data_IF_392500558048
#
_entry.id   IF_392500558048
#
_cell.length_a   1.000
_cell.length_b   1.000
_cell.length_c   1.000
_cell.angle_alpha   90.00
_cell.angle_beta   90.00
_cell.angle_gamma   90.00
#
_symmetry.space_group_name_H-M   'P 1'
#
loop_
_entity.id
_entity.type
_entity.pdbx_description
1 polymer ?
#
# COMPACT_ATOMS: atom_id res chain seq x y z
N UNK A 1 19.75 -5.34 -3.73
CA UNK A 1 19.70 -3.68 -4.66
C UNK A 1 18.59 -2.44 -4.31
N UNK A 2 19.35 -1.73 -4.77
CA UNK A 2 18.43 -0.29 -4.33
C UNK A 2 18.31 0.39 -5.50
N UNK A 3 17.02 0.86 -6.30
CA UNK A 3 16.50 1.00 -7.26
C UNK A 3 17.26 2.74 -7.58
N UNK A 4 17.11 3.03 -8.50
CA UNK A 4 17.34 4.44 -8.81
C UNK A 4 16.22 5.69 -9.34
N UNK A 5 15.29 4.69 -9.30
CA UNK A 5 14.13 5.66 -9.50
C UNK A 5 13.87 6.70 -9.12
N UNK A 6 13.59 7.76 -9.33
CA UNK A 6 12.93 8.71 -8.73
C UNK A 6 11.74 8.75 -8.44
N UNK A 7 11.62 8.80 -7.22
CA UNK A 7 10.13 9.05 -6.35
C UNK A 7 9.55 7.62 -6.38
N UNK A 8 10.17 6.50 -5.91
CA UNK A 8 10.59 5.11 -5.71
C UNK A 8 9.55 4.71 -6.10
N UNK A 9 9.45 3.37 -6.61
CA UNK A 9 8.83 2.21 -6.72
C UNK A 9 8.51 1.64 -5.42
N UNK A 10 7.12 1.26 -5.01
CA UNK A 10 6.76 0.96 -3.99
C UNK A 10 6.60 -0.73 -4.21
N UNK A 11 7.11 -1.27 -3.58
CA UNK A 11 6.77 -2.68 -2.89
C UNK A 11 5.31 -3.41 -3.58
N UNK A 12 5.17 -4.30 -4.23
CA UNK A 12 3.31 -4.36 -4.01
C UNK A 12 2.92 -4.78 -2.55
N UNK A 13 3.37 -5.17 -1.68
CA UNK A 13 3.22 -5.27 -0.57
C UNK A 13 2.42 -3.85 0.31
N UNK A 14 3.56 -2.80 -0.01
CA UNK A 14 3.65 -1.59 0.56
C UNK A 14 2.28 -0.86 -0.27
N UNK A 15 1.82 -1.06 -1.71
CA UNK A 15 0.76 -0.63 -2.23
C UNK A 15 -0.14 -1.13 -1.61
N UNK A 16 -0.49 -2.16 -1.75
CA UNK A 16 -1.91 -3.02 -1.29
C UNK A 16 -1.64 -2.17 0.63
N UNK A 17 -1.32 -2.38 1.26
CA UNK A 17 -1.22 -1.66 2.51
C UNK A 17 -2.04 -0.55 2.19
N UNK A 18 -1.37 0.96 1.34
CA UNK A 18 -1.96 2.17 1.19
C UNK A 18 -3.31 1.45 0.25
N UNK A 19 -3.97 0.64 -0.40
CA UNK A 19 -5.03 0.51 -0.90
C UNK A 19 -6.20 0.39 0.17
N UNK A 20 -5.61 -0.54 1.20
CA UNK A 20 -6.78 -1.06 2.23
C UNK A 20 -7.06 -0.19 3.43
N UNK A 21 -6.71 1.07 3.26
CA UNK A 21 -6.81 2.34 3.75
C UNK A 21 -7.53 3.44 3.31
N UNK A 22 -7.71 3.31 2.31
CA UNK A 22 -8.65 4.61 1.64
C UNK A 22 -10.25 4.45 2.52
N UNK A 23 -10.27 3.70 3.10
CA UNK A 23 -11.56 3.75 4.38
C UNK A 23 -10.69 3.22 5.54
N UNK A 24 -11.28 3.73 6.59
CA UNK A 24 -10.18 3.43 7.71
C UNK A 24 -10.68 2.04 7.95
N UNK A 25 -9.28 1.71 8.71
CA UNK A 25 -8.76 0.44 8.55
C UNK A 25 -7.98 0.13 9.68
N UNK A 26 -8.16 -1.45 10.49
CA UNK A 26 -7.35 -1.68 11.26
C UNK A 26 -6.30 -2.66 10.95
N UNK A 27 -5.39 -3.14 11.94
CA UNK A 27 -4.38 -4.06 11.50
C UNK A 27 -4.89 -5.74 10.46
N UNK A 28 -5.41 -5.79 11.85
CA UNK A 28 -6.27 -6.93 11.17
C UNK A 28 -7.10 -7.38 9.86
N UNK A 29 -7.72 -6.02 9.72
CA UNK A 29 -8.62 -6.00 8.52
C UNK A 29 -7.85 -5.43 7.25
N UNK A 30 -6.89 -4.85 7.59
CA UNK A 30 -5.39 -4.74 6.50
C UNK A 30 -5.12 -5.63 5.90
N UNK A 31 -5.05 -6.79 6.82
CA UNK A 31 -4.36 -7.92 6.71
C UNK A 31 -5.26 -8.73 5.49
N UNK A 32 -6.14 -8.99 6.23
CA UNK A 32 -7.78 -9.99 5.37
C UNK A 32 -7.47 -9.32 4.30
N UNK A 33 -7.77 -7.83 3.86
CA UNK A 33 -8.18 -7.39 2.79
C UNK A 33 -6.81 -7.48 1.49
N UNK A 34 -5.36 -7.81 2.15
CA UNK A 34 -4.22 -8.23 1.08
C UNK A 34 -4.61 -9.66 1.06
N UNK A 35 -4.69 -10.47 1.81
CA UNK A 35 -5.32 -11.71 1.50
C UNK A 35 -6.40 -11.81 0.63
N UNK A 36 -7.71 -11.66 0.66
CA UNK A 36 -8.93 -11.69 -0.13
C UNK A 36 -8.48 -11.26 -1.55
N UNK A 37 -8.23 -10.23 -1.50
CA UNK A 37 -7.85 -9.58 -2.95
C UNK A 37 -6.41 -10.10 -3.71
N UNK A 38 -5.29 -11.11 -3.37
CA UNK A 38 -4.77 -11.49 -3.98
C UNK A 38 -5.23 -13.20 -4.17
N UNK A 39 -6.08 -13.56 -3.35
CA UNK A 39 -6.65 -15.27 -2.79
C UNK A 39 -5.54 -15.33 -2.53
N UNK A 40 -4.91 -14.63 -1.23
CA UNK A 40 -3.76 -15.60 -0.69
C UNK A 40 -2.49 -15.42 -1.44
N UNK A 41 -2.16 -15.07 -2.31
CA UNK A 41 -0.62 -14.83 -3.15
C UNK A 41 -0.25 -13.65 -2.33
N UNK A 42 -0.52 -13.15 -1.70
CA UNK A 42 0.14 -12.35 -0.57
C UNK A 42 -0.30 -12.20 0.39
N UNK A 43 0.33 -12.70 1.67
CA UNK A 43 -0.37 -12.89 3.54
C UNK A 43 0.73 -11.98 4.17
N UNK A 44 0.77 -11.16 4.77
CA UNK A 44 1.61 -10.56 5.57
C UNK A 44 1.35 -11.16 7.29
N UNK A 45 2.24 -11.11 7.82
CA UNK A 45 2.30 -11.36 9.65
C UNK A 45 2.01 -10.46 10.27
N UNK A 46 1.81 -10.25 11.48
CA UNK A 46 1.77 -8.62 12.34
C UNK A 46 2.80 -7.96 11.98
N UNK A 47 4.06 -8.98 12.65
CA UNK A 47 5.57 -8.00 12.87
C UNK A 47 5.55 -6.97 11.30
N UNK A 48 5.68 -8.05 10.22
CA UNK A 48 5.63 -7.07 8.67
C UNK A 48 4.91 -5.79 8.71
N UNK A 49 3.60 -6.21 9.15
CA UNK A 49 2.42 -5.53 9.28
C UNK A 49 2.82 -4.05 10.28
N UNK A 50 3.14 -4.14 11.04
CA UNK A 50 3.09 -3.10 11.72
C UNK A 50 4.64 -2.70 11.84
N UNK A 51 5.37 -2.88 11.32
CA UNK A 51 6.05 -2.12 10.91
C UNK A 51 6.24 -1.63 9.68
N UNK A 52 5.36 -1.57 8.92
CA UNK A 52 5.22 -0.45 7.55
C UNK A 52 3.85 0.31 8.04
N UNK A 53 3.00 -0.32 8.75
CA UNK A 53 2.63 1.17 9.55
C UNK A 53 3.23 2.07 10.39
N UNK A 54 4.26 2.15 11.05
CA UNK A 54 5.35 2.97 11.48
C UNK A 54 5.49 3.84 10.87
N UNK A 55 6.54 2.84 9.39
CA UNK A 55 7.24 3.73 8.55
C UNK A 55 6.31 4.78 7.83
N UNK A 56 4.67 3.98 7.15
CA UNK A 56 3.86 5.13 6.46
C UNK A 56 3.04 6.20 7.21
N UNK A 57 3.11 5.87 8.61
CA UNK A 57 2.84 7.16 9.68
C UNK A 57 4.12 8.40 9.97
N UNK A 58 5.12 7.79 9.58
CA UNK A 58 5.91 8.68 9.62
C UNK A 58 7.01 9.44 8.33
N UNK A 59 5.86 8.59 7.02
CA UNK A 59 6.08 9.43 6.09
C UNK A 59 5.06 10.61 6.00
N UNK A 60 3.73 10.68 6.65
CA UNK A 60 2.54 11.06 6.52
C UNK A 60 2.24 10.63 5.47
N UNK A 61 1.95 9.04 5.09
CA UNK A 61 0.96 8.35 4.05
C UNK A 61 0.48 8.25 4.60
N UNK A 62 -0.08 7.87 5.73
CA UNK A 62 -1.27 7.54 6.92
C UNK A 62 -1.70 8.18 7.81
N UNK A 63 -2.59 8.71 8.40
CA UNK A 63 -2.63 8.98 9.67
C UNK A 63 -3.71 8.49 10.34
N UNK A 64 -3.54 8.20 12.11
CA UNK A 64 -4.80 7.77 12.59
C UNK A 64 -5.89 8.11 12.33
N UNK A 65 -6.94 7.08 12.77
CA UNK A 65 -8.14 7.45 12.61
C UNK A 65 -8.91 7.19 13.38
N UNK A 66 -9.54 8.38 14.35
CA UNK A 66 -10.50 7.70 15.21
C UNK A 66 -11.98 8.26 15.46
N UNK A 67 -12.43 7.22 15.31
CA UNK A 67 -14.16 7.06 14.95
C UNK A 67 -15.00 7.57 16.55
N UNK A 68 -13.80 6.61 17.51
CA UNK A 68 -14.55 6.33 18.69
C UNK A 68 -13.56 6.67 20.04
N UNK A 69 -14.25 5.66 21.45
CA UNK A 69 -13.37 6.01 22.18
C UNK A 69 -12.84 4.37 22.28
N UNK A 70 -12.62 3.66 21.91
CA UNK A 70 -12.30 2.12 21.58
C UNK A 70 -11.22 2.38 20.97
N UNK A 71 -9.78 1.97 22.25
CA UNK A 71 -8.60 2.72 21.88
C UNK A 71 -7.99 0.76 21.44
N UNK A 72 -8.72 -0.37 21.25
CA UNK A 72 -8.55 -2.22 21.61
C UNK A 72 -8.19 -1.60 20.13
N UNK A 73 -8.74 -0.94 18.82
CA UNK A 73 -8.77 -1.31 17.45
C UNK A 73 -7.80 0.33 16.59
N UNK A 74 -6.75 -0.06 16.94
CA UNK A 74 -6.71 1.57 15.93
C UNK A 74 -6.50 1.25 14.69
N UNK A 75 -7.13 2.03 14.50
CA UNK A 75 -7.41 2.61 12.46
C UNK A 75 -6.71 3.67 12.18
N UNK A 76 -6.74 3.74 10.70
CA UNK A 76 -5.59 4.00 10.17
C UNK A 76 -6.07 4.41 8.65
N UNK A 77 -6.41 5.83 8.08
CA UNK A 77 -6.87 6.09 7.04
C UNK A 77 -5.35 6.63 5.98
N UNK A 78 -5.50 6.18 4.50
CA UNK A 78 -4.63 7.18 4.10
C UNK A 78 -4.86 8.77 3.71
N UNK A 79 -3.66 9.14 4.06
CA UNK A 79 -3.85 11.06 3.87
C UNK A 79 -3.66 11.46 2.21
N UNK A 80 -4.46 12.58 2.17
CA UNK A 80 -4.37 13.12 0.26
C UNK A 80 -2.38 12.68 -0.19
N UNK A 81 -1.77 13.12 0.89
CA UNK A 81 -0.25 12.87 0.40
C UNK A 81 -0.06 11.30 0.18
N UNK A 82 -0.33 10.41 0.65
CA UNK A 82 -0.90 8.97 0.23
C UNK A 82 -1.15 8.69 -0.94
N UNK A 83 -2.29 9.45 -1.21
CA UNK A 83 -3.15 8.94 -2.61
C UNK A 83 -2.09 9.06 -3.40
N UNK A 84 -1.45 10.53 -3.25
CA UNK A 84 -1.05 10.95 -4.50
C UNK A 84 -0.11 10.25 -4.69
N UNK A 85 1.00 9.56 -3.74
CA UNK A 85 1.56 8.18 -3.81
C UNK A 85 1.30 7.27 -4.67
N UNK A 86 0.35 6.44 -4.27
CA UNK A 86 -0.28 5.85 -4.66
C UNK A 86 -0.60 6.09 -6.56
N UNK A 87 -1.69 7.38 -7.00
CA UNK A 87 -1.87 7.44 -8.21
C UNK A 87 -0.29 7.63 -8.92
N UNK A 88 0.92 8.08 -8.22
CA UNK A 88 2.12 7.64 -9.16
C UNK A 88 2.13 6.39 -9.56
N UNK A 89 2.39 5.97 -8.28
CA UNK A 89 2.66 4.19 -8.94
C UNK A 89 1.95 3.86 -9.50
N UNK A 90 0.71 3.95 -9.41
CA UNK A 90 -0.12 3.38 -11.02
C UNK A 90 0.04 3.62 -12.17
N UNK A 91 0.49 4.89 -12.43
CA UNK A 91 0.74 5.54 -13.26
C UNK A 91 2.38 4.90 -13.81
N UNK A 92 2.92 4.60 -12.98
CA UNK A 92 4.55 3.89 -13.32
C UNK A 92 4.26 2.16 -13.49
N UNK A 93 3.09 1.34 -13.27
CA UNK A 93 2.62 0.27 -13.20
C UNK A 93 1.92 0.42 -14.68
N UNK A 94 1.23 1.05 -14.93
CA UNK A 94 0.52 1.06 -16.68
C UNK A 94 1.69 1.10 -17.47
N UNK A 95 2.87 2.42 -17.26
CA UNK A 95 3.38 2.84 -18.14
C UNK A 95 4.51 1.20 -18.34
N UNK A 96 4.75 0.72 -17.48
CA UNK A 96 5.56 -0.68 -17.16
C UNK A 96 4.59 -1.89 -18.14
N UNK A 97 3.76 -2.29 -17.52
CA UNK A 97 2.94 -2.94 -18.61
C UNK A 97 3.03 -2.58 -20.03
N UNK A 98 2.49 -1.56 -20.40
CA UNK A 98 2.40 -0.57 -21.96
C UNK A 98 3.91 -1.28 -22.62
N UNK A 99 5.15 -0.96 -21.81
CA UNK A 99 6.33 -0.87 -22.58
C UNK A 99 6.56 -2.75 -22.42
N UNK A 100 6.00 -3.21 -21.34
CA UNK A 100 5.83 -4.60 -21.36
C UNK A 100 5.44 -5.27 -22.55
N UNK A 101 4.57 -5.35 -23.10
CA UNK A 101 3.32 -5.87 -23.70
C UNK A 101 4.06 -5.49 -25.34
N UNK A 102 4.49 -3.98 -25.62
CA UNK A 102 5.12 -3.89 -26.78
C UNK A 102 6.19 -4.86 -27.60
N UNK A 103 7.29 -5.25 -26.13
CA UNK A 103 8.38 -5.68 -26.35
C UNK A 103 7.76 -6.89 -26.60
N UNK A 104 7.26 -7.95 -25.84
CA UNK A 104 6.68 -9.05 -25.46
C UNK A 104 6.11 -9.74 -26.91
N UNK A 105 5.18 -8.89 -27.46
CA UNK A 105 4.38 -9.02 -28.02
C UNK A 105 4.30 -8.58 -29.58
N UNK A 106 5.78 -8.32 -29.94
CA UNK A 106 6.36 -8.15 -30.96
C UNK A 106 7.41 -7.40 -31.59
N UNK A 107 7.05 -6.81 -30.73
CA UNK A 107 7.32 -5.05 -31.09
C UNK A 107 7.85 -4.55 -31.80
#
# INVERSE_FOLDING_TARGET
>A
MRDNIKGGALTETTLFILLSMYNPNHGYGIMQFIENETNGRVSLGAGTLYGAINTLLKKDWITPYELNTDTRKKQYIITEHGKMIVNTEIQRIEELLNISKKIVEGG
#
